data_IF_828010787732
#
_entry.id   IF_828010787732
#
_cell.length_a   1.000
_cell.length_b   1.000
_cell.length_c   1.000
_cell.angle_alpha   90.00
_cell.angle_beta   90.00
_cell.angle_gamma   90.00
#
_symmetry.space_group_name_H-M   'P 1'
#
loop_
_entity.id
_entity.type
_entity.pdbx_description
1 polymer ?
#
# COMPACT_ATOMS: atom_id res chain seq x y z
N UNK A 1 -27.46 -15.45 -13.12
CA UNK A 1 -26.31 -13.89 -12.13
C UNK A 1 -26.15 -14.06 -11.18
N UNK A 2 -24.58 -14.43 -12.04
CA UNK A 2 -23.09 -14.30 -10.74
C UNK A 2 -22.80 -12.67 -10.33
N UNK A 3 -23.79 -12.76 -9.04
CA UNK A 3 -23.01 -11.67 -8.79
C UNK A 3 -21.94 -11.64 -8.07
N UNK A 4 -21.12 -11.45 -8.71
CA UNK A 4 -19.24 -11.11 -8.10
C UNK A 4 -19.42 -10.19 -7.47
N UNK A 5 -19.61 -10.59 -6.18
CA UNK A 5 -18.67 -9.90 -5.15
C UNK A 5 -17.43 -9.09 -5.43
N UNK A 6 -17.37 -8.16 -6.52
CA UNK A 6 -16.11 -7.56 -6.30
C UNK A 6 -16.22 -6.96 -4.66
N UNK A 7 -15.97 -7.70 -3.83
CA UNK A 7 -15.05 -7.24 -2.40
C UNK A 7 -14.76 -5.49 -3.00
N UNK A 8 -14.65 -4.87 -2.67
CA UNK A 8 -13.92 -3.74 -2.22
C UNK A 8 -12.86 -3.95 -1.38
N UNK A 9 -11.78 -4.89 -1.82
CA UNK A 9 -11.23 -5.98 -1.22
C UNK A 9 -10.21 -3.80 -0.42
N UNK A 10 -10.72 -3.80 0.49
CA UNK A 10 -10.28 -2.48 1.61
C UNK A 10 -8.81 -2.96 1.88
N UNK A 11 -7.88 -3.58 1.04
CA UNK A 11 -6.51 -4.07 1.25
C UNK A 11 -6.14 -4.06 1.94
N UNK A 12 -5.62 -4.47 2.78
CA UNK A 12 -4.62 -3.29 3.95
C UNK A 12 -3.23 -4.34 4.16
N UNK A 13 -2.09 -3.36 4.19
CA UNK A 13 -0.93 -3.73 4.42
C UNK A 13 -0.34 -2.71 5.72
N UNK A 14 0.91 -3.35 5.80
CA UNK A 14 1.75 -2.77 6.46
C UNK A 14 2.78 -1.84 6.12
N UNK A 15 3.12 -0.77 7.01
CA UNK A 15 4.03 0.32 6.18
C UNK A 15 5.94 -0.28 7.21
N UNK A 16 6.60 0.28 7.32
CA UNK A 16 7.66 0.35 7.64
C UNK A 16 7.83 -0.66 9.28
N UNK A 17 6.93 0.60 10.10
CA UNK A 17 6.58 0.65 11.62
C UNK A 17 5.65 0.13 11.68
N UNK A 18 5.32 -1.25 10.97
CA UNK A 18 3.94 -1.96 11.06
C UNK A 18 2.66 -1.14 11.42
N UNK A 19 2.69 0.57 10.97
CA UNK A 19 1.07 0.39 11.21
C UNK A 19 0.13 0.33 10.00
N UNK A 20 -0.79 -0.14 10.33
CA UNK A 20 -2.10 -0.17 8.80
C UNK A 20 -2.11 0.95 8.42
N UNK A 21 -2.06 0.62 6.72
CA UNK A 21 -1.79 1.11 5.68
C UNK A 21 -3.11 0.89 4.71
N UNK A 22 -3.82 1.70 4.35
CA UNK A 22 -4.95 1.33 3.18
C UNK A 22 -5.16 2.15 1.98
N UNK A 23 -5.91 2.06 1.20
CA UNK A 23 -5.74 2.83 0.16
C UNK A 23 -6.59 4.40 0.29
N UNK A 24 -5.73 5.48 0.28
CA UNK A 24 -6.09 6.72 0.83
C UNK A 24 -5.07 7.30 1.16
N UNK A 25 -4.39 6.47 2.38
CA UNK A 25 -3.46 6.96 3.14
C UNK A 25 -2.80 7.31 2.71
N UNK A 26 -2.03 8.58 3.40
CA UNK A 26 -0.67 9.38 3.14
C UNK A 26 0.48 8.72 3.75
N UNK A 27 1.30 8.64 2.92
CA UNK A 27 2.72 7.64 3.27
C UNK A 27 3.78 8.80 2.49
N UNK A 28 5.08 8.59 3.34
CA UNK A 28 6.44 8.87 3.04
C UNK A 28 7.11 7.64 2.58
N UNK A 29 7.60 7.88 1.27
CA UNK A 29 8.76 6.59 0.56
C UNK A 29 9.91 7.30 1.35
N UNK A 30 10.37 6.10 2.15
CA UNK A 30 11.65 6.29 3.21
C UNK A 30 13.05 6.49 2.22
N UNK A 31 13.30 5.82 0.99
CA UNK A 31 14.06 6.32 0.06
C UNK A 31 14.58 7.44 -1.00
N UNK A 32 13.22 8.13 -0.87
CA UNK A 32 13.30 9.17 -1.30
C UNK A 32 12.98 10.29 -0.57
N UNK A 33 12.15 10.26 -0.13
CA UNK A 33 11.41 11.50 1.16
C UNK A 33 10.31 11.60 0.17
N UNK A 34 9.79 10.99 -0.88
CA UNK A 34 8.91 11.62 -1.24
C UNK A 34 7.93 11.36 -0.25
N UNK A 35 6.30 12.15 -0.42
CA UNK A 35 5.30 11.76 0.06
C UNK A 35 3.96 11.44 -0.80
N UNK A 36 3.41 11.06 -0.70
CA UNK A 36 2.16 10.85 -1.81
C UNK A 36 1.10 9.42 -1.03
N UNK A 37 0.10 9.92 -1.81
CA UNK A 37 -1.26 8.64 -1.26
C UNK A 37 -1.52 7.34 -2.07
N UNK A 38 -1.80 6.29 -1.18
CA UNK A 38 -1.79 4.86 -1.49
C UNK A 38 -2.66 5.02 -2.59
N UNK A 39 -2.71 4.83 -3.83
CA UNK A 39 -3.73 5.09 -4.92
C UNK A 39 -4.49 3.17 -4.93
N UNK A 40 -3.36 2.34 -5.03
CA UNK A 40 -3.94 0.90 -5.29
C UNK A 40 -2.98 -0.05 -4.50
N UNK A 41 -3.61 -0.96 -3.58
CA UNK A 41 -2.33 -2.35 -2.89
C UNK A 41 -2.79 -3.43 -3.91
N UNK A 42 -2.04 -3.95 -4.43
CA UNK A 42 -1.90 -5.38 -5.04
C UNK A 42 -1.29 -6.54 -4.32
N UNK A 43 -2.24 -6.98 -3.84
CA UNK A 43 -1.42 -8.69 -2.88
C UNK A 43 -1.97 -9.59 -3.68
N UNK A 44 -2.30 -9.34 -4.66
CA UNK A 44 -3.48 -11.12 -5.37
C UNK A 44 -2.29 -11.89 -5.40
N UNK A 45 -2.64 -13.45 -4.68
CA UNK A 45 -1.67 -14.19 -5.19
C UNK A 45 -0.17 -14.39 -4.22
N UNK A 46 -0.44 -13.78 -3.19
CA UNK A 46 0.79 -13.01 -2.21
C UNK A 46 0.59 -13.57 -0.80
N UNK A 47 1.61 -14.13 -0.16
CA UNK A 47 1.38 -14.35 1.46
C UNK A 47 2.23 -13.16 2.16
N UNK A 48 1.58 -12.79 3.17
CA UNK A 48 1.69 -11.51 4.23
C UNK A 48 3.41 -11.35 4.63
N UNK A 49 4.41 -12.70 4.12
CA UNK A 49 5.66 -11.85 4.00
C UNK A 49 6.37 -11.15 3.08
N UNK A 50 5.54 -12.21 1.81
CA UNK A 50 6.07 -11.35 -0.09
C UNK A 50 5.41 -10.18 0.41
N UNK A 51 4.36 -10.09 0.31
CA UNK A 51 3.45 -8.38 0.80
C UNK A 51 4.03 -7.50 0.96
N UNK A 52 4.89 -7.53 2.45
CA UNK A 52 5.79 -6.95 3.09
C UNK A 52 7.01 -5.84 1.85
N UNK A 53 7.76 -7.19 1.32
CA UNK A 53 9.08 -6.93 0.86
C UNK A 53 8.62 -6.69 -0.90
N UNK A 54 7.74 -7.48 -1.08
CA UNK A 54 7.30 -6.92 -2.78
C UNK A 54 6.77 -5.73 -2.98
N UNK A 55 6.87 -5.36 -4.12
CA UNK A 55 6.30 -3.37 -4.94
C UNK A 55 4.72 -3.70 -5.24
N UNK A 56 4.24 -3.58 -4.27
CA UNK A 56 2.46 -4.01 -4.27
C UNK A 56 2.05 -3.03 -3.97
N UNK A 57 2.46 -1.88 -4.06
CA UNK A 57 1.73 -0.23 -2.98
C UNK A 57 1.91 0.68 -4.32
N UNK A 58 1.43 1.23 -4.74
CA UNK A 58 0.99 2.42 -5.55
C UNK A 58 0.65 3.79 -5.15
N UNK A 59 1.42 4.48 -4.82
CA UNK A 59 1.57 6.35 -4.83
C UNK A 59 1.36 7.41 -5.43
N UNK A 60 0.61 8.24 -5.05
CA UNK A 60 0.41 9.15 -5.95
C UNK A 60 1.49 10.15 -6.26
N UNK A 61 1.37 10.59 -7.62
CA UNK A 61 2.75 11.40 -7.74
C UNK A 61 4.39 10.75 -7.59
N UNK A 62 4.14 9.55 -7.73
CA UNK A 62 5.07 8.48 -8.21
C UNK A 62 5.00 7.77 -9.07
N UNK A 63 6.08 7.25 -9.85
CA UNK A 63 5.52 6.47 -11.04
C UNK A 63 6.38 5.10 -10.55
N UNK A 64 5.75 4.08 -10.87
CA UNK A 64 6.06 2.50 -10.02
C UNK A 64 5.36 1.92 -8.91
N UNK A 65 5.51 0.89 -8.23
CA UNK A 65 5.31 0.41 -6.94
C UNK A 65 6.34 0.33 -6.41
N UNK A 66 5.87 0.56 -4.73
CA UNK A 66 6.33 0.41 -3.72
C UNK A 66 6.31 -0.90 -3.10
N UNK A 67 7.18 -1.37 -2.29
CA UNK A 67 7.38 -2.29 -0.96
C UNK A 67 6.55 -1.58 0.40
N UNK A 68 5.46 -2.38 1.25
CA UNK A 68 5.32 -1.53 2.26
C UNK A 68 6.34 -1.45 3.24
N UNK A 69 7.85 -2.32 3.65
CA UNK A 69 8.91 -1.83 3.92
C UNK A 69 9.27 -0.66 3.51
N UNK A 70 9.39 -0.48 2.49
CA UNK A 70 9.90 1.77 2.27
C UNK A 70 8.80 3.01 2.47
N UNK A 71 7.53 2.06 2.81
CA UNK A 71 6.57 3.48 3.13
C UNK A 71 6.50 3.69 5.05
N UNK A 72 6.41 4.50 5.29
CA UNK A 72 6.14 5.22 6.27
C UNK A 72 4.63 6.38 6.09
N UNK A 73 4.04 5.77 7.25
CA UNK A 73 2.82 6.31 7.18
C UNK A 73 2.92 7.57 7.81
N UNK A 74 2.53 8.83 7.39
CA UNK A 74 2.44 10.19 7.75
C UNK A 74 1.19 10.85 8.97
N UNK A 75 0.44 9.83 9.00
CA UNK A 75 -0.79 10.21 9.90
C UNK A 75 -1.97 10.98 8.81
N UNK A 76 -3.17 11.03 9.86
CA UNK A 76 -4.06 11.55 9.06
C UNK A 76 -4.68 12.79 9.63
N UNK A 77 -3.80 14.06 8.98
CA UNK A 77 -4.61 15.62 9.76
C UNK A 77 -5.80 16.76 8.41
#
# INVERSE_FOLDING_TARGET
MTVSWKGEDTMMTYDRNRNAITTGSRVMISGTGHTGRITAIMTDGLDAAQIRREKTVEVEGCEGKFAPVELIRLGMN
#
